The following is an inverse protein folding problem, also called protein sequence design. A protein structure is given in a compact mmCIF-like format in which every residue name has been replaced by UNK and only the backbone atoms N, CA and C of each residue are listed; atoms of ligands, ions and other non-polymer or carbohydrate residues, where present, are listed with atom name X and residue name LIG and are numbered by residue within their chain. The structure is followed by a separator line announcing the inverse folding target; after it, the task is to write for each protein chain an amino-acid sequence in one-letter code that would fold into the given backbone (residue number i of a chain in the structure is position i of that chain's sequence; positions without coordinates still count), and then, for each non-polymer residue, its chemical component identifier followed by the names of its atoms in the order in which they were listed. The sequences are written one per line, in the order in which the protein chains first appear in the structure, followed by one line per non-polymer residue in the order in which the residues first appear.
data_IF_130361332331
#
_entry.id   IF_130361332331
#
_cell.length_a   1.000
_cell.length_b   1.000
_cell.length_c   1.000
_cell.angle_alpha   90.00
_cell.angle_beta   90.00
_cell.angle_gamma   90.00
#
_symmetry.space_group_name_H-M   'P 1'
#
loop_
_entity.id
_entity.type
_entity.pdbx_description
1 polymer ?
#
# COMPACT_ATOMS: atom_id res chain seq x y z
N UNK A 1 -8.75 3.67 -18.23
CA UNK A 1 -7.40 2.27 -18.63
C UNK A 1 -6.31 2.15 -17.81
N UNK A 2 -5.83 3.76 -17.39
CA UNK A 2 -4.77 4.12 -15.98
C UNK A 2 -5.12 3.67 -14.96
N UNK A 3 -6.28 4.55 -14.48
CA UNK A 3 -6.06 3.35 -13.17
C UNK A 3 -6.56 2.19 -12.76
N UNK A 4 -6.99 1.43 -13.86
CA UNK A 4 -6.89 0.23 -13.71
C UNK A 4 -5.73 -0.43 -13.38
N UNK A 5 -4.61 -0.18 -14.72
CA UNK A 5 -3.30 -0.68 -14.65
C UNK A 5 -2.86 -0.53 -13.16
N UNK A 6 -2.61 0.80 -13.09
CA UNK A 6 -1.94 1.32 -11.83
C UNK A 6 -2.18 0.65 -10.52
N UNK A 7 -3.84 0.83 -10.57
CA UNK A 7 -4.05 -0.15 -9.07
C UNK A 7 -4.04 -1.43 -9.27
N UNK A 8 -4.19 -2.02 -10.15
CA UNK A 8 -3.57 -3.71 -10.42
C UNK A 8 -2.38 -3.72 -10.02
N UNK A 9 -1.34 -3.46 -10.72
CA UNK A 9 -0.04 -3.28 -10.66
C UNK A 9 0.05 -3.02 -9.30
N UNK A 10 -0.31 -2.17 -8.10
CA UNK A 10 0.29 -1.97 -6.81
C UNK A 10 -0.56 -3.20 -6.04
N UNK A 11 -1.41 -3.68 -6.52
CA UNK A 11 -1.82 -4.74 -5.62
C UNK A 11 -0.85 -5.81 -5.95
N UNK A 12 -0.56 -6.12 -7.02
CA UNK A 12 0.51 -6.98 -7.22
C UNK A 12 1.90 -6.87 -6.93
N UNK A 13 2.73 -5.80 -6.77
CA UNK A 13 3.68 -5.31 -5.79
C UNK A 13 3.68 -5.30 -4.37
N UNK A 14 2.50 -5.61 -4.05
CA UNK A 14 2.24 -5.11 -2.85
C UNK A 14 2.41 -6.43 -2.12
N UNK A 15 1.59 -7.36 -3.08
CA UNK A 15 1.67 -8.86 -2.69
C UNK A 15 2.85 -9.27 -2.59
N UNK A 16 3.49 -9.29 -3.58
CA UNK A 16 5.28 -9.74 -3.99
C UNK A 16 5.92 -8.97 -2.81
N UNK A 17 5.57 -7.96 -2.68
CA UNK A 17 6.74 -7.61 -1.54
C UNK A 17 6.14 -8.33 -0.14
N UNK A 18 4.71 -8.69 -0.02
CA UNK A 18 4.96 -9.50 1.79
C UNK A 18 5.26 -10.80 1.08
N UNK A 19 4.75 -11.37 0.03
CA UNK A 19 6.05 -12.85 0.25
C UNK A 19 7.29 -12.72 0.21
N UNK A 20 8.09 -11.85 -0.45
CA UNK A 20 9.35 -11.97 -0.75
C UNK A 20 9.82 -11.60 0.87
N UNK A 21 9.27 -10.93 1.29
CA UNK A 21 9.93 -10.11 2.68
C UNK A 21 9.88 -11.64 4.02
N UNK A 22 7.70 -11.96 3.67
CA UNK A 22 7.58 -12.90 4.76
C UNK A 22 9.46 -14.07 4.36
N UNK A 23 9.45 -14.46 3.35
CA UNK A 23 10.47 -15.64 2.80
C UNK A 23 11.46 -15.35 3.27
N UNK A 24 12.48 -14.09 3.43
CA UNK A 24 13.30 -13.71 4.03
C UNK A 24 13.82 -13.68 5.36
N UNK A 25 12.42 -13.20 6.17
CA UNK A 25 12.13 -13.46 7.51
C UNK A 25 12.26 -14.97 8.12
N UNK A 26 11.62 -16.08 7.13
CA UNK A 26 11.88 -17.48 8.01
C UNK A 26 13.07 -17.85 7.63
N UNK A 27 13.59 -17.45 6.27
CA UNK A 27 14.92 -18.29 5.98
C UNK A 27 15.96 -18.30 7.09
N UNK A 28 16.71 -19.46 7.45
CA UNK A 28 17.90 -19.45 8.12
C UNK A 28 19.18 -19.13 7.53
N UNK A 29 19.21 -18.88 6.32
CA UNK A 29 20.19 -18.01 5.74
C UNK A 29 20.48 -17.00 6.23
N UNK A 30 19.58 -15.84 6.43
CA UNK A 30 19.79 -14.57 6.96
C UNK A 30 20.11 -14.50 8.62
N UNK A 31 21.06 -14.08 8.68
CA UNK A 31 21.28 -13.12 9.86
C UNK A 31 20.32 -11.91 10.67
N UNK A 32 20.05 -11.68 11.77
CA UNK A 32 18.88 -10.67 12.05
C UNK A 32 19.68 -9.46 11.57
N UNK A 33 21.20 -9.31 11.41
CA UNK A 33 21.57 -7.83 10.59
C UNK A 33 21.43 -7.44 9.52
N UNK A 34 21.15 -8.61 7.98
CA UNK A 34 21.26 -8.72 7.24
C UNK A 34 19.58 -8.47 6.43
N UNK A 35 18.49 -9.46 7.60
CA UNK A 35 17.36 -9.09 7.61
C UNK A 35 17.10 -7.84 7.92
N UNK A 36 17.45 -7.08 8.58
CA UNK A 36 17.48 -5.50 9.06
C UNK A 36 17.96 -4.51 7.97
N UNK A 37 19.28 -4.95 7.25
CA UNK A 37 19.36 -3.89 5.61
C UNK A 37 18.60 -4.34 4.96
N UNK A 38 18.01 -5.41 4.86
CA UNK A 38 17.48 -5.82 3.38
C UNK A 38 16.05 -5.10 3.55
N UNK A 39 15.44 -4.82 4.99
CA UNK A 39 14.64 -4.35 5.20
C UNK A 39 14.39 -2.75 4.87
N UNK A 40 15.34 -2.10 5.57
CA UNK A 40 15.87 -0.43 5.65
C UNK A 40 15.87 -0.70 4.06
N UNK A 41 16.53 -1.50 2.92
CA UNK A 41 16.42 -1.03 1.42
C UNK A 41 15.46 -0.33 0.69
N UNK A 42 14.55 -2.08 1.09
CA UNK A 42 13.53 -2.06 0.61
C UNK A 42 12.20 -1.61 1.10
N UNK A 43 11.58 -1.00 2.07
CA UNK A 43 10.77 -0.18 2.46
C UNK A 43 10.37 1.22 1.37
N UNK A 44 11.52 2.23 1.73
CA UNK A 44 11.51 3.38 0.80
C UNK A 44 10.79 2.98 -0.41
N UNK A 45 11.50 2.10 -1.14
CA UNK A 45 10.72 1.31 -2.65
C UNK A 45 9.65 1.20 -2.26
N UNK A 46 9.12 0.20 -1.23
CA UNK A 46 7.71 0.19 -1.38
C UNK A 46 6.74 1.51 -1.37
N UNK A 47 7.03 2.29 -0.35
CA UNK A 47 6.15 3.37 -0.31
C UNK A 47 6.37 4.23 -1.69
N UNK A 48 7.10 4.00 -2.47
CA UNK A 48 7.72 4.88 -3.40
C UNK A 48 6.38 4.52 -4.46
N UNK A 49 6.64 3.29 -4.62
CA UNK A 49 6.04 2.38 -5.54
C UNK A 49 4.37 2.41 -5.03
N UNK A 50 4.17 2.64 -4.24
CA UNK A 50 2.68 2.63 -3.28
C UNK A 50 2.24 4.09 -3.62
N UNK A 51 2.51 5.00 -3.11
CA UNK A 51 2.58 6.41 -3.57
C UNK A 51 2.26 6.88 -5.04
N UNK A 52 3.34 6.39 -5.62
CA UNK A 52 3.31 7.09 -7.32
C UNK A 52 1.94 6.09 -7.91
N UNK A 53 1.68 5.02 -7.33
CA UNK A 53 0.99 3.99 -8.13
C UNK A 53 -0.44 4.18 -7.77
N UNK A 54 -0.74 4.49 -6.44
CA UNK A 54 -2.12 4.76 -6.22
C UNK A 54 -2.60 6.15 -6.16
N UNK A 55 -1.34 7.00 -6.63
CA UNK A 55 -1.43 8.58 -6.62
C UNK A 55 -1.88 8.50 -8.34
N UNK A 56 -1.58 8.10 -9.01
CA UNK A 56 -1.65 7.73 -10.26
C UNK A 56 -2.89 7.16 -10.83
N UNK A 57 -3.53 6.24 -10.00
CA UNK A 57 -4.54 5.69 -9.95
C UNK A 57 -5.55 6.50 -9.52
N UNK A 58 -5.46 7.13 -8.47
CA UNK A 58 -6.48 8.62 -7.97
C UNK A 58 -6.96 9.15 -9.21
N UNK A 59 -5.44 9.95 -9.76
CA UNK A 59 -6.00 11.14 -11.10
C UNK A 59 -6.47 10.42 -12.02
N UNK A 60 -6.33 9.32 -12.33
CA UNK A 60 -6.78 8.49 -13.13
C UNK A 60 -8.79 7.99 -12.88
N UNK A 61 -8.56 7.83 -12.09
CA UNK A 61 -10.11 7.58 -11.17
C UNK A 61 -10.77 9.01 -11.10
N UNK A 62 -10.19 10.26 -10.70
CA UNK A 62 -11.06 11.56 -10.75
C UNK A 62 -11.49 11.83 -12.24
N UNK A 63 -10.50 11.67 -13.07
CA UNK A 63 -10.76 12.39 -14.34
C UNK A 63 -11.78 11.07 -15.18
N UNK A 64 -11.16 9.86 -14.95
CA UNK A 64 -11.50 9.12 -16.25
C UNK A 64 -12.74 8.32 -15.75
N UNK A 65 -13.53 8.34 -14.33
CA UNK A 65 -15.40 7.91 -13.92
C UNK A 65 -16.01 8.47 -14.30
N UNK A 66 -17.27 8.77 -15.32
CA UNK A 66 -18.17 9.79 -15.67
C UNK A 66 -19.12 9.75 -14.01
N UNK A 67 -18.26 11.04 -12.87
CA UNK A 67 -19.40 11.16 -11.95
C UNK A 67 -20.48 11.66 -11.89
N UNK A 68 -21.26 12.07 -12.36
CA UNK A 68 -22.99 12.29 -13.32
C UNK A 68 -23.70 10.81 -13.23
N UNK A 69 -22.76 10.00 -13.85
CA UNK A 69 -23.85 8.94 -14.61
C UNK A 69 -22.93 7.31 -13.36
N UNK A 70 -22.37 7.67 -12.51
CA UNK A 70 -21.66 6.56 -12.16
C UNK A 70 -21.01 7.19 -10.34
N UNK A 71 -22.13 8.13 -9.82
CA UNK A 71 -22.10 8.58 -8.50
C UNK A 71 -21.15 8.14 -7.75
N UNK A 72 -21.93 6.46 -6.80
CA UNK A 72 -21.56 5.88 -5.92
C UNK A 72 -20.18 5.13 -6.06
N UNK A 73 -20.26 4.80 -7.53
CA UNK A 73 -18.75 4.17 -7.67
C UNK A 73 -17.96 4.85 -7.48
N UNK A 74 -17.76 6.45 -8.20
CA UNK A 74 -16.77 6.98 -8.32
C UNK A 74 -16.66 7.50 -6.69
N UNK A 75 -17.70 7.46 -5.95
CA UNK A 75 -17.38 7.93 -4.60
C UNK A 75 -16.58 6.93 -3.81
N UNK A 76 -17.03 5.80 -3.95
CA UNK A 76 -16.41 4.50 -3.48
C UNK A 76 -14.86 4.44 -3.77
N UNK A 77 -14.68 4.49 -5.31
CA UNK A 77 -12.84 4.43 -5.63
C UNK A 77 -12.46 5.74 -4.83
N UNK A 78 -12.82 6.79 -4.92
CA UNK A 78 -12.30 8.12 -4.65
C UNK A 78 -12.08 8.45 -3.18
N UNK A 79 -13.31 8.12 -2.29
CA UNK A 79 -13.14 7.73 -0.77
C UNK A 79 -11.98 6.68 -0.55
N UNK A 80 -11.80 5.80 -1.09
CA UNK A 80 -11.10 4.51 -0.44
C UNK A 80 -9.60 4.89 -1.15
N UNK A 81 -9.31 5.84 -2.08
CA UNK A 81 -7.98 6.11 -2.62
C UNK A 81 -7.62 6.96 -1.64
N UNK A 82 -8.35 8.35 -1.20
CA UNK A 82 -8.25 9.18 -0.15
C UNK A 82 -8.05 9.01 0.87
N UNK A 83 -8.41 8.02 1.82
CA UNK A 83 -8.29 7.06 2.64
C UNK A 83 -6.68 6.22 2.71
N UNK A 84 -6.53 5.68 1.86
CA UNK A 84 -5.49 4.89 1.35
C UNK A 84 -4.25 5.99 1.44
N UNK A 85 -4.11 7.24 0.47
CA UNK A 85 -2.96 7.99 0.43
C UNK A 85 -2.57 8.44 1.68
N UNK A 86 -4.31 8.83 2.71
CA UNK A 86 -3.75 9.48 3.76
C UNK A 86 -3.25 8.35 4.61
N UNK A 87 -3.58 7.31 4.99
CA UNK A 87 -3.18 6.11 5.93
C UNK A 87 -1.98 6.09 5.38
N UNK A 88 -0.88 5.70 4.17
CA UNK A 88 0.43 5.54 3.68
C UNK A 88 1.36 6.88 3.95
N UNK A 89 0.60 8.03 4.08
CA UNK A 89 1.17 9.03 4.41
C UNK A 89 1.55 9.04 6.33
N UNK A 90 0.78 9.07 6.83
CA UNK A 90 0.32 8.80 8.01
C UNK A 90 1.23 7.71 8.76
N UNK A 91 1.22 7.00 8.15
CA UNK A 91 2.12 5.48 8.44
C UNK A 91 3.48 5.72 7.75
N UNK A 92 4.04 6.31 6.59
CA UNK A 92 5.27 6.62 6.48
C UNK A 92 6.02 7.57 7.87
N UNK A 93 5.18 8.57 8.06
CA UNK A 93 6.17 9.86 8.83
C UNK A 93 5.89 9.46 10.48
N UNK A 94 4.95 8.30 10.52
CA UNK A 94 5.00 8.15 12.12
C UNK A 94 4.94 6.76 12.60
N UNK A 95 5.20 6.26 12.02
CA UNK A 95 5.37 4.59 12.01
C UNK A 95 6.56 4.22 11.38
N UNK A 96 6.89 4.03 9.99
CA UNK A 96 8.42 3.64 9.50
C UNK A 96 9.77 4.62 9.73
N UNK A 97 9.34 5.96 9.78
CA UNK A 97 10.33 6.75 9.85
C UNK A 97 10.97 6.46 11.27
N UNK A 98 10.30 6.65 12.33
CA UNK A 98 10.70 5.87 14.38
C UNK A 98 10.72 4.52 14.40
N UNK A 99 10.53 3.43 12.97
CA UNK A 99 10.92 2.05 13.05
C UNK A 99 12.15 2.13 12.16
N UNK A 100 12.32 2.47 11.16
CA UNK A 100 13.37 2.43 10.58
C UNK A 100 14.65 3.52 11.43
N UNK A 101 14.35 4.57 11.96
CA UNK A 101 16.12 4.79 13.33
C UNK A 101 16.13 4.09 14.33
N UNK A 102 15.18 2.89 14.96
CA UNK A 102 15.36 1.96 15.46
C UNK A 102 16.30 1.20 14.91
N UNK A 103 15.77 0.61 13.94
CA UNK A 103 16.22 -0.72 12.81
C UNK A 103 17.68 -0.64 12.56
N UNK A 104 18.21 1.38 12.23
CA UNK A 104 19.25 1.58 11.98
C UNK A 104 20.49 2.11 13.02
N UNK A 105 19.83 1.65 14.13
CA UNK A 105 20.74 2.26 15.06
C UNK A 105 21.59 1.45 16.16
N UNK A 106 23.07 1.38 16.00
CA UNK A 106 23.79 0.45 16.22
C UNK A 106 23.50 -0.10 17.39
N UNK A 107 22.93 0.42 18.34
CA UNK A 107 22.50 0.10 20.06
C UNK A 107 21.40 -0.15 20.18
N UNK A 108 20.09 0.05 19.50
CA UNK A 108 19.03 -0.09 20.32
C UNK A 108 18.65 -1.87 20.11
N UNK A 109 18.57 -2.24 21.75
CA UNK A 109 17.74 -3.37 22.24
C UNK A 109 16.53 -3.20 21.18
N UNK A 110 15.93 -4.53 20.05
CA UNK A 110 14.56 -4.32 19.64
C UNK A 110 13.58 -4.47 21.15
N UNK A 111 12.72 -3.41 21.56
CA UNK A 111 12.27 -3.02 23.02
C UNK A 111 10.86 -2.76 22.35
N UNK A 112 9.98 -3.12 23.81
CA UNK A 112 8.32 -2.88 23.77
C UNK A 112 8.19 -2.13 22.71
N UNK A 113 8.54 -0.21 22.59
CA UNK A 113 8.58 0.20 21.40
C UNK A 113 8.37 -0.21 20.02
N UNK A 114 9.88 -1.27 19.46
CA UNK A 114 9.64 -1.72 18.41
C UNK A 114 9.07 -2.70 18.03
N UNK A 115 8.54 -3.69 18.95
CA UNK A 115 7.26 -4.57 18.62
C UNK A 115 5.80 -3.55 18.55
N UNK A 116 5.44 -2.57 19.12
CA UNK A 116 4.31 -1.55 19.45
C UNK A 116 4.12 -0.95 17.56
N UNK A 117 5.43 -0.53 17.28
CA UNK A 117 5.38 0.22 15.86
C UNK A 117 5.36 -0.96 14.80
N UNK A 118 6.14 -2.27 14.92
CA UNK A 118 5.78 -2.98 14.10
C UNK A 118 4.51 -3.69 13.50
N UNK A 119 3.64 -3.71 14.91
CA UNK A 119 2.54 -4.49 14.97
C UNK A 119 1.24 -3.69 14.45
N UNK A 120 1.94 -2.17 14.39
CA UNK A 120 0.98 -0.67 14.25
C UNK A 120 1.36 -0.96 12.52
N UNK A 121 2.06 -0.68 11.96
CA UNK A 121 2.91 -1.02 10.63
C UNK A 121 2.01 -1.56 9.58
N UNK A 122 1.87 -3.23 10.40
CA UNK A 122 1.19 -4.47 9.94
C UNK A 122 -0.53 -4.19 9.60
N UNK A 123 -0.80 -3.73 10.76
CA UNK A 123 -2.42 -3.39 10.34
C UNK A 123 -2.80 -1.97 9.60
N UNK A 124 -1.88 -0.90 9.94
CA UNK A 124 -2.05 0.08 8.68
C UNK A 124 -2.19 -0.60 7.22
N UNK A 125 -0.95 -1.20 7.05
CA UNK A 125 -0.74 -1.69 5.62
C UNK A 125 -2.18 -2.65 5.53
N UNK A 126 -1.75 -3.51 6.37
CA UNK A 126 -3.59 -4.42 5.19
C UNK A 126 -4.44 -3.47 5.36
N UNK A 127 -4.65 -2.71 5.91
CA UNK A 127 -5.87 -1.73 6.01
C UNK A 127 -5.77 -1.12 4.61
N UNK A 128 -4.64 -0.28 4.63
CA UNK A 128 -3.86 0.32 3.24
C UNK A 128 -4.28 -0.37 1.74
N UNK A 129 -3.42 -1.56 1.84
CA UNK A 129 -4.18 -2.57 1.07
C UNK A 129 -5.46 -2.98 0.91
N UNK A 130 -6.24 -3.22 1.77
CA UNK A 130 -7.73 -3.62 1.54
C UNK A 130 -8.18 -2.45 0.90
N UNK A 131 -8.38 -1.32 1.48
CA UNK A 131 -8.83 -0.29 0.81
C UNK A 131 -8.26 0.06 -0.90
N UNK A 132 -6.91 -0.40 -1.27
CA UNK A 132 -6.57 -0.29 -2.76
C UNK A 132 -7.49 -1.46 -3.70
N UNK A 133 -7.58 -2.69 -2.86
CA UNK A 133 -8.21 -3.04 -3.71
C UNK A 133 -9.50 -3.37 -3.75
N UNK A 134 -10.07 -2.72 -3.06
CA UNK A 134 -11.56 -2.53 -3.31
C UNK A 134 -12.24 -1.19 -4.09
N UNK A 135 -11.07 -0.49 -4.04
CA UNK A 135 -10.71 0.70 -5.27
C UNK A 135 -10.40 -0.08 -6.93
N UNK A 136 -9.70 -0.92 -6.51
CA UNK A 136 -8.93 -1.71 -7.84
C UNK A 136 -10.27 -2.32 -8.14
N UNK A 137 -10.82 -3.34 -7.54
CA UNK A 137 -12.54 -3.92 -7.69
C UNK A 137 -13.18 -3.15 -8.83
N UNK A 138 -13.58 -1.97 -7.97
CA UNK A 138 -14.24 -0.92 -8.12
C UNK A 138 -14.31 -0.52 -9.66
N UNK A 139 -13.32 -0.20 -9.48
CA UNK A 139 -12.67 0.73 -10.89
C UNK A 139 -12.44 -0.35 -12.34
N UNK A 140 -12.35 -1.59 -11.98
CA UNK A 140 -12.26 -2.90 -13.11
C UNK A 140 -14.06 -3.50 -13.11
N UNK A 141 -14.57 -3.04 -12.15
CA UNK A 141 -16.01 -3.70 -12.32
C UNK A 141 -16.75 -3.38 -13.39
N UNK A 142 -17.22 -4.02 -14.13
CA UNK A 142 -18.20 -3.81 -15.62
C UNK A 142 -19.35 -2.82 -15.13
N UNK A 143 -19.55 -1.79 -15.85
CA UNK A 143 -20.30 -0.87 -15.70
C UNK A 143 -21.81 -1.86 -16.67
N UNK A 144 -23.04 -1.70 -16.25
CA UNK A 144 -24.13 -2.32 -17.43
C UNK A 144 -24.07 -1.05 -18.24
N UNK A 145 -23.96 -1.91 -19.22
CA UNK A 145 -24.18 -1.02 -21.32
C UNK A 145 -25.44 -1.20 -20.97
N UNK A 146 -26.26 -0.09 -20.52
CA UNK A 146 -27.79 -0.22 -21.60
C UNK A 146 -27.84 -0.49 -22.60
N UNK A 147 -27.58 -1.47 -23.31
CA UNK A 147 -27.95 -1.75 -24.93
C UNK A 147 -29.76 -1.80 -24.74
N UNK A 148 -30.09 -0.67 -24.60
CA UNK A 148 -31.55 -1.09 -25.14
C UNK A 148 -31.56 -0.15 -26.16
N UNK A 149 -32.59 -1.39 -27.08
CA UNK A 149 -32.86 -0.80 -28.48
C UNK A 149 -31.86 -1.31 -29.66
#
# INVERSE_FOLDING_TARGET
MIARFALSAWIGAAALFVCTSISEQIAPTFDSDMKNTLAAIRFPWYYGFGFGLVGIGFVGSVIGVPRAEQRHRWAVIVTSLVLALTLMAVDYVLIYKPLHEIVTSPTSVRDARFVELHRWSERINSIDIMLCLIAALAVCWPTKTNTDH
#
